data_IF_147193530196
#
_entry.id   IF_147193530196
#
_cell.length_a   1.000
_cell.length_b   1.000
_cell.length_c   1.000
_cell.angle_alpha   90.00
_cell.angle_beta   90.00
_cell.angle_gamma   90.00
#
_symmetry.space_group_name_H-M   'P 1'
#
loop_
_entity.id
_entity.type
_entity.pdbx_description
1 polymer ?
#
# COMPACT_ATOMS: atom_id res chain seq x y z
N UNK A 1 -23.89 21.95 -12.36
CA UNK A 1 -23.37 21.36 -13.59
C UNK A 1 -24.01 21.62 -15.02
N UNK A 2 -23.31 21.24 -16.06
CA UNK A 2 -24.48 21.82 -17.08
C UNK A 2 -25.38 20.57 -17.70
N UNK A 3 -26.76 20.76 -18.11
CA UNK A 3 -27.76 19.82 -18.73
C UNK A 3 -27.68 20.71 -20.02
N UNK A 4 -28.62 20.03 -21.00
CA UNK A 4 -29.28 20.00 -21.73
C UNK A 4 -30.81 19.60 -22.16
N UNK A 5 -31.30 20.38 -22.99
CA UNK A 5 -32.62 19.66 -23.27
C UNK A 5 -32.85 19.57 -24.77
N UNK A 6 -33.81 18.65 -25.22
CA UNK A 6 -34.17 18.47 -26.30
C UNK A 6 -34.34 19.65 -27.65
N UNK A 7 -33.63 20.27 -26.83
CA UNK A 7 -33.92 21.93 -27.95
C UNK A 7 -32.72 22.27 -28.64
N UNK A 8 -31.70 21.89 -28.15
CA UNK A 8 -30.30 22.11 -28.38
C UNK A 8 -29.72 21.49 -29.90
N UNK A 9 -29.24 22.20 -30.50
CA UNK A 9 -28.74 21.74 -31.90
C UNK A 9 -30.08 21.22 -32.90
N UNK A 10 -31.36 21.31 -32.20
CA UNK A 10 -32.70 21.35 -33.21
C UNK A 10 -32.83 22.20 -34.02
N UNK A 11 -33.99 21.89 -35.37
CA UNK A 11 -34.24 22.53 -36.16
C UNK A 11 -35.99 22.98 -35.45
N UNK A 12 -36.49 23.98 -35.34
CA UNK A 12 -37.82 24.47 -35.07
C UNK A 12 -38.52 24.75 -36.53
N UNK A 13 -39.76 24.46 -36.03
CA UNK A 13 -40.64 24.75 -37.54
C UNK A 13 -41.83 25.78 -37.04
N UNK A 14 -42.24 26.38 -37.54
CA UNK A 14 -43.63 27.12 -37.79
C UNK A 14 -44.72 26.65 -38.21
N UNK A 15 -45.74 26.72 -38.14
CA UNK A 15 -47.12 26.41 -39.46
C UNK A 15 -47.33 27.74 -40.02
N UNK A 16 -47.01 27.61 -41.07
CA UNK A 16 -48.29 28.78 -42.58
C UNK A 16 -48.64 27.50 -43.15
N UNK A 17 -50.10 27.88 -43.29
CA UNK A 17 -51.06 27.53 -43.50
C UNK A 17 -51.27 25.69 -43.74
N UNK A 18 -50.68 25.37 -44.28
CA UNK A 18 -51.12 23.71 -44.19
C UNK A 18 -49.66 23.18 -44.43
N UNK A 19 -48.30 24.17 -44.32
CA UNK A 19 -47.05 23.56 -44.62
C UNK A 19 -46.36 24.14 -43.35
N UNK A 20 -45.43 22.97 -42.82
CA UNK A 20 -44.71 23.51 -41.48
C UNK A 20 -43.01 23.73 -42.48
N UNK A 21 -42.33 25.42 -42.16
CA UNK A 21 -41.51 25.80 -42.42
C UNK A 21 -40.69 26.07 -41.68
N UNK A 22 -39.49 26.24 -41.50
CA UNK A 22 -38.44 26.55 -40.54
C UNK A 22 -38.76 27.74 -39.91
N UNK A 23 -38.52 28.29 -38.35
CA UNK A 23 -38.42 29.05 -37.50
C UNK A 23 -37.78 29.94 -38.03
N UNK A 24 -37.44 30.58 -39.58
CA UNK A 24 -36.42 31.42 -39.58
C UNK A 24 -35.85 32.81 -38.87
N UNK A 25 -35.46 33.06 -38.11
CA UNK A 25 -35.69 34.55 -37.39
C UNK A 25 -36.01 34.12 -35.87
N UNK A 26 -36.25 33.10 -35.57
CA UNK A 26 -36.87 32.79 -34.08
C UNK A 26 -35.98 33.44 -33.53
N UNK A 27 -36.30 33.41 -31.92
CA UNK A 27 -36.13 34.07 -30.64
C UNK A 27 -36.57 32.88 -29.31
N UNK A 28 -35.16 31.93 -28.83
CA UNK A 28 -35.17 31.05 -27.51
C UNK A 28 -34.93 31.92 -26.47
N UNK A 29 -36.48 31.95 -25.78
CA UNK A 29 -36.12 32.66 -24.43
C UNK A 29 -35.91 31.86 -23.43
N UNK A 30 -34.94 31.59 -22.08
CA UNK A 30 -34.47 30.69 -21.22
C UNK A 30 -35.13 31.49 -20.38
N UNK A 31 -35.78 31.03 -19.48
CA UNK A 31 -36.84 31.53 -18.39
C UNK A 31 -36.76 30.87 -16.93
N UNK A 32 -36.60 31.51 -15.89
CA UNK A 32 -36.71 30.81 -14.73
C UNK A 32 -38.49 30.27 -14.38
N UNK A 33 -38.56 28.83 -14.26
CA UNK A 33 -39.67 28.39 -13.87
C UNK A 33 -40.73 29.13 -12.97
N UNK A 34 -41.89 28.32 -14.00
CA UNK A 34 -42.97 29.40 -12.95
C UNK A 34 -43.20 31.22 -13.17
N UNK A 35 -41.93 31.61 -14.12
CA UNK A 35 -42.04 32.84 -14.19
C UNK A 35 -42.23 33.08 -15.73
N UNK A 36 -42.72 34.45 -16.17
CA UNK A 36 -43.40 34.94 -17.45
C UNK A 36 -42.13 35.96 -18.08
N UNK A 37 -41.34 36.43 -17.35
CA UNK A 37 -40.49 37.51 -17.88
C UNK A 37 -38.93 37.40 -16.97
N UNK A 38 -38.98 36.72 -16.28
CA UNK A 38 -37.67 36.45 -15.55
C UNK A 38 -36.76 35.95 -16.24
N UNK A 39 -35.51 36.22 -16.76
CA UNK A 39 -34.33 35.94 -17.35
C UNK A 39 -33.69 34.36 -16.63
N UNK A 40 -33.41 33.36 -17.50
CA UNK A 40 -32.61 32.21 -16.69
C UNK A 40 -31.25 32.19 -17.42
N UNK A 41 -30.03 32.40 -16.77
CA UNK A 41 -28.61 32.07 -17.77
C UNK A 41 -28.75 30.86 -18.20
N UNK A 42 -28.24 31.07 -19.60
CA UNK A 42 -27.72 29.68 -20.65
C UNK A 42 -26.24 29.83 -21.34
N UNK A 43 -25.91 29.53 -21.52
CA UNK A 43 -23.81 28.94 -21.75
C UNK A 43 -23.67 28.55 -23.43
N UNK A 44 -23.03 29.05 -23.47
CA UNK A 44 -22.29 28.43 -24.96
C UNK A 44 -21.37 27.42 -25.10
N UNK A 45 -20.76 27.02 -23.52
CA UNK A 45 -19.67 26.11 -23.28
C UNK A 45 -20.44 25.14 -22.32
N UNK A 46 -20.29 23.72 -21.73
CA UNK A 46 -19.94 22.83 -20.89
C UNK A 46 -19.70 23.17 -19.61
N UNK A 47 -18.65 24.04 -19.48
CA UNK A 47 -18.10 24.77 -17.85
C UNK A 47 -19.03 26.12 -17.78
N UNK A 48 -20.26 26.03 -18.06
CA UNK A 48 -21.06 27.55 -17.63
C UNK A 48 -20.19 29.15 -17.80
N UNK A 49 -19.28 29.07 -18.53
CA UNK A 49 -17.99 30.56 -18.28
C UNK A 49 -18.73 31.36 -19.66
N UNK A 50 -19.33 31.39 -20.33
CA UNK A 50 -19.36 31.90 -21.78
C UNK A 50 -21.21 31.96 -21.71
N UNK A 51 -21.45 33.37 -21.22
CA UNK A 51 -23.44 33.03 -21.34
C UNK A 51 -23.52 33.97 -22.55
N UNK A 52 -25.30 33.11 -23.34
CA UNK A 52 -25.75 33.21 -24.61
C UNK A 52 -26.74 34.51 -23.65
N UNK A 53 -26.27 35.25 -25.20
CA UNK A 53 -27.56 36.79 -25.00
C UNK A 53 -29.24 35.48 -24.45
N UNK A 54 -29.94 36.71 -24.29
CA UNK A 54 -31.09 35.94 -24.11
C UNK A 54 -32.70 37.57 -24.68
N UNK A 55 -32.95 37.02 -25.69
CA UNK A 55 -33.40 35.60 -26.17
C UNK A 55 -32.11 35.49 -26.66
N UNK A 56 -31.88 34.04 -27.37
CA UNK A 56 -30.74 33.33 -28.02
C UNK A 56 -31.74 33.07 -29.51
N UNK A 57 -30.80 34.06 -30.14
CA UNK A 57 -31.41 34.67 -31.75
C UNK A 57 -31.79 32.49 -32.70
N UNK A 58 -32.12 32.24 -33.28
CA UNK A 58 -31.93 31.25 -34.21
C UNK A 58 -31.68 31.54 -35.25
N UNK A 59 -30.56 30.57 -36.09
CA UNK A 59 -30.00 30.95 -37.66
C UNK A 59 -31.52 31.16 -38.54
N UNK A 60 -31.12 31.51 -40.07
CA UNK A 60 -31.91 31.54 -41.25
C UNK A 60 -32.78 30.06 -41.29
N UNK A 61 -31.99 28.96 -40.85
CA UNK A 61 -32.72 27.60 -41.52
C UNK A 61 -33.42 27.31 -39.81
N UNK A 62 -33.58 28.16 -38.85
CA UNK A 62 -34.99 27.53 -37.25
C UNK A 62 -33.80 26.81 -36.95
N UNK A 63 -32.31 26.86 -36.97
CA UNK A 63 -31.61 26.06 -36.11
C UNK A 63 -31.42 26.35 -34.74
N UNK A 64 -31.43 25.99 -33.83
CA UNK A 64 -30.84 26.35 -32.32
C UNK A 64 -29.45 26.32 -31.96
N UNK A 65 -29.06 27.08 -32.21
CA UNK A 65 -26.95 26.76 -31.22
C UNK A 65 -27.02 25.85 -30.37
N UNK A 66 -25.69 25.03 -30.22
CA UNK A 66 -25.45 24.52 -28.97
C UNK A 66 -25.78 25.79 -27.88
N UNK A 67 -26.56 25.23 -26.94
CA UNK A 67 -26.76 25.61 -25.61
C UNK A 67 -26.78 24.99 -24.27
N UNK A 68 -26.35 25.41 -23.22
CA UNK A 68 -26.26 24.54 -21.69
C UNK A 68 -26.57 25.30 -21.05
N UNK A 69 -27.53 24.67 -19.99
CA UNK A 69 -28.01 25.18 -18.68
C UNK A 69 -27.72 24.63 -17.44
N UNK A 70 -27.69 25.53 -16.31
CA UNK A 70 -27.36 24.80 -14.96
C UNK A 70 -28.54 23.80 -14.69
N UNK A 71 -28.27 22.60 -13.89
CA UNK A 71 -29.44 21.75 -13.45
C UNK A 71 -30.49 22.18 -12.91
N UNK A 72 -31.76 21.75 -12.71
CA UNK A 72 -32.89 22.69 -12.39
C UNK A 72 -33.95 23.05 -13.21
N UNK A 73 -35.19 23.13 -12.86
CA UNK A 73 -36.13 23.55 -13.39
C UNK A 73 -36.69 24.70 -14.02
N UNK A 74 -36.86 24.91 -15.28
CA UNK A 74 -36.68 25.98 -16.14
C UNK A 74 -38.30 25.94 -16.42
N UNK A 75 -38.13 27.13 -17.75
CA UNK A 75 -39.75 27.68 -18.38
C UNK A 75 -38.50 27.88 -19.93
N UNK A 76 -38.78 27.37 -21.27
CA UNK A 76 -38.57 28.29 -22.28
C UNK A 76 -39.78 28.58 -23.16
N UNK A 77 -39.91 29.74 -24.00
CA UNK A 77 -40.15 30.40 -24.44
C UNK A 77 -39.71 30.27 -26.12
N UNK A 78 -40.26 29.95 -27.18
CA UNK A 78 -39.65 30.15 -28.72
C UNK A 78 -40.77 30.71 -29.31
N UNK A 79 -40.48 32.23 -29.54
CA UNK A 79 -41.06 32.85 -29.86
C UNK A 79 -40.33 33.06 -31.90
N UNK A 80 -41.74 33.57 -32.65
CA UNK A 80 -41.05 33.77 -34.08
C UNK A 80 -40.69 34.92 -34.13
N UNK A 81 -39.95 35.16 -35.31
CA UNK A 81 -39.30 36.75 -35.88
C UNK A 81 -40.14 37.63 -35.77
N UNK A 82 -41.30 37.99 -35.43
CA UNK A 82 -42.68 38.50 -35.09
C UNK A 82 -42.80 38.77 -33.96
N UNK A 83 -41.99 37.96 -32.99
CA UNK A 83 -42.41 38.34 -31.37
C UNK A 83 -43.79 36.89 -30.98
N UNK A 84 -44.18 36.33 -31.67
CA UNK A 84 -45.48 35.41 -31.69
C UNK A 84 -44.76 34.30 -31.28
N UNK A 85 -45.48 33.46 -30.24
CA UNK A 85 -45.19 32.48 -29.21
C UNK A 85 -45.70 31.31 -30.29
N UNK A 86 -44.26 30.56 -30.54
CA UNK A 86 -44.84 29.16 -31.09
C UNK A 86 -44.77 27.87 -30.60
N UNK A 87 -43.71 28.15 -29.04
CA UNK A 87 -43.84 26.78 -28.57
C UNK A 87 -43.71 27.65 -26.74
N UNK A 88 -44.46 27.43 -25.65
CA UNK A 88 -44.06 27.37 -24.34
C UNK A 88 -44.09 26.35 -23.44
N UNK A 89 -43.28 25.83 -22.75
CA UNK A 89 -42.76 24.99 -22.00
C UNK A 89 -42.49 25.06 -20.34
N UNK A 90 -43.27 25.39 -19.58
CA UNK A 90 -42.54 25.44 -18.18
C UNK A 90 -42.43 24.31 -17.26
N UNK A 91 -41.77 24.28 -16.33
CA UNK A 91 -41.24 23.36 -15.19
C UNK A 91 -40.43 22.16 -16.20
N UNK A 92 -39.71 22.39 -16.95
CA UNK A 92 -38.63 21.91 -17.70
C UNK A 92 -37.98 21.33 -17.14
N UNK A 93 -37.67 19.98 -16.47
CA UNK A 93 -36.71 19.73 -15.92
C UNK A 93 -34.92 19.50 -16.98
N UNK A 94 -34.42 20.22 -16.24
CA UNK A 94 -32.85 20.14 -16.87
C UNK A 94 -32.17 19.29 -16.02
N UNK A 95 -32.10 18.26 -16.53
CA UNK A 95 -30.66 16.95 -16.05
C UNK A 95 -29.17 17.17 -16.53
N UNK A 96 -28.34 17.70 -15.97
CA UNK A 96 -26.65 17.56 -15.87
C UNK A 96 -26.68 16.29 -15.84
N UNK A 97 -25.49 15.82 -16.72
CA UNK A 97 -24.68 14.62 -16.00
C UNK A 97 -24.92 14.45 -14.22
N UNK A 98 -25.23 13.10 -14.03
CA UNK A 98 -25.29 13.54 -12.18
C UNK A 98 -24.10 13.57 -12.10
N UNK A 99 -24.14 14.48 -10.40
CA UNK A 99 -23.01 15.04 -9.79
C UNK A 99 -22.54 14.04 -9.12
N UNK A 100 -23.26 12.83 -8.84
CA UNK A 100 -23.01 11.31 -8.71
C UNK A 100 -22.31 10.27 -9.71
N UNK A 101 -21.17 10.40 -9.78
CA UNK A 101 -20.26 9.32 -9.45
C UNK A 101 -20.55 8.31 -10.91
N UNK A 102 -21.20 8.77 -11.95
CA UNK A 102 -21.61 7.60 -12.70
C UNK A 102 -21.67 8.32 -13.73
N UNK A 103 -20.52 8.04 -14.64
CA UNK A 103 -20.61 7.77 -15.89
C UNK A 103 -20.43 8.45 -16.94
N UNK A 104 -19.10 8.08 -18.04
CA UNK A 104 -19.45 8.42 -19.31
C UNK A 104 -19.40 10.06 -20.20
N UNK A 105 -18.46 10.00 -20.69
CA UNK A 105 -17.94 10.77 -21.47
C UNK A 105 -16.52 11.04 -21.87
N UNK A 106 -15.11 10.31 -22.39
CA UNK A 106 -14.35 10.63 -23.18
C UNK A 106 -13.00 11.78 -22.51
N UNK A 107 -13.13 12.42 -21.00
CA UNK A 107 -12.32 13.04 -20.42
C UNK A 107 -11.61 11.92 -19.26
N UNK A 108 -9.94 11.97 -19.55
CA UNK A 108 -9.46 11.01 -18.54
C UNK A 108 -9.99 10.51 -17.33
N UNK A 109 -10.27 9.70 -16.81
CA UNK A 109 -10.43 9.17 -15.41
C UNK A 109 -10.05 10.15 -14.26
N UNK A 110 -10.96 10.56 -13.96
CA UNK A 110 -10.47 11.80 -12.98
C UNK A 110 -9.60 10.40 -12.19
N UNK A 111 -7.79 11.36 -11.54
CA UNK A 111 -7.30 10.39 -10.86
C UNK A 111 -7.85 9.60 -9.62
N UNK A 112 -8.73 10.48 -8.71
CA UNK A 112 -9.50 9.99 -7.82
C UNK A 112 -10.45 9.64 -7.94
N UNK A 113 -11.06 9.23 -8.91
CA UNK A 113 -12.46 8.05 -9.44
C UNK A 113 -11.93 6.53 -9.26
N UNK A 114 -10.71 6.26 -9.96
CA UNK A 114 -9.74 4.87 -9.93
C UNK A 114 -8.92 4.83 -8.44
N UNK A 115 -8.52 5.69 -7.72
CA UNK A 115 -8.04 6.19 -6.98
C UNK A 115 -7.96 6.64 -5.15
N UNK A 116 -9.11 6.32 -4.70
CA UNK A 116 -9.19 7.26 -3.21
C UNK A 116 -8.27 7.96 -2.39
N UNK A 117 -8.21 8.49 -1.56
CA UNK A 117 -7.24 9.59 -0.54
C UNK A 117 -7.09 7.96 0.19
N UNK A 118 -5.83 8.01 -0.32
CA UNK A 118 -5.30 6.75 1.52
C UNK A 118 -4.87 5.10 0.73
N UNK A 119 -5.26 5.17 -1.02
CA UNK A 119 -4.77 4.17 -1.46
C UNK A 119 -3.25 4.29 -1.42
N UNK A 120 -2.79 2.86 -2.03
CA UNK A 120 -1.12 2.77 -1.84
C UNK A 120 -1.31 2.01 -3.41
N UNK A 121 -0.09 2.49 -4.14
CA UNK A 121 0.30 1.83 -5.51
C UNK A 121 1.67 1.61 -5.58
N UNK A 122 2.20 0.51 -6.58
CA UNK A 122 3.06 0.71 -6.91
C UNK A 122 3.76 1.11 -8.05
N UNK A 123 5.12 1.49 -8.62
CA UNK A 123 5.65 1.87 -9.64
C UNK A 123 7.14 1.99 -9.97
N UNK A 124 7.07 1.21 -11.39
CA UNK A 124 8.81 1.02 -11.39
C UNK A 124 9.16 2.24 -11.70
N UNK A 125 10.13 3.03 -10.69
CA UNK A 125 10.88 4.32 -10.80
C UNK A 125 10.44 4.85 -9.21
N UNK A 126 11.21 6.48 -9.03
CA UNK A 126 11.37 7.24 -8.00
C UNK A 126 11.38 8.40 -7.78
N UNK A 127 10.92 9.00 -8.94
CA UNK A 127 10.37 10.27 -8.95
C UNK A 127 9.44 10.50 -8.27
N UNK A 128 9.08 12.34 -8.31
CA UNK A 128 7.75 13.04 -7.36
C UNK A 128 6.61 12.42 -8.29
N UNK A 129 5.42 12.04 -7.76
CA UNK A 129 4.47 11.83 -8.93
C UNK A 129 3.65 12.75 -8.42
N UNK A 130 2.46 13.55 -9.41
CA UNK A 130 1.75 14.02 -9.12
C UNK A 130 0.21 13.58 -8.34
N UNK A 131 -0.32 14.26 -7.47
CA UNK A 131 -1.91 13.85 -6.80
C UNK A 131 -1.46 12.18 -6.01
N UNK A 132 0.48 12.27 -5.47
CA UNK A 132 0.85 11.04 -4.92
C UNK A 132 1.89 11.53 -3.74
N UNK A 133 2.25 10.81 -2.88
CA UNK A 133 3.53 11.16 -2.08
C UNK A 133 4.11 10.00 -1.82
N UNK A 134 5.28 9.83 -1.68
CA UNK A 134 5.93 8.39 -1.47
C UNK A 134 6.07 7.97 0.07
N UNK A 135 5.66 6.47 0.23
CA UNK A 135 5.30 6.02 1.59
C UNK A 135 6.27 5.83 2.57
N UNK A 136 7.54 7.18 2.63
CA UNK A 136 9.13 6.63 2.96
C UNK A 136 9.52 7.17 4.16
N UNK A 137 8.61 7.24 5.49
CA UNK A 137 8.61 7.43 6.84
C UNK A 137 9.15 9.58 7.08
N UNK A 138 8.93 10.08 6.08
CA UNK A 138 8.94 11.71 6.06
C UNK A 138 7.24 11.98 6.39
N UNK A 139 7.28 13.23 6.49
CA UNK A 139 6.10 14.13 6.58
C UNK A 139 5.73 14.95 5.80
N UNK A 140 4.23 14.98 5.63
CA UNK A 140 3.13 15.60 5.09
C UNK A 140 2.66 16.70 5.93
N UNK A 141 2.14 17.90 5.56
CA UNK A 141 1.28 19.37 5.96
C UNK A 141 1.35 20.42 5.12
N UNK A 142 0.66 21.20 5.75
CA UNK A 142 0.08 22.08 5.04
C UNK A 142 1.69 22.93 4.03
N UNK A 143 1.39 24.04 3.71
CA UNK A 143 2.51 24.72 2.86
C UNK A 143 3.54 25.37 3.84
N UNK A 144 3.17 25.74 5.32
CA UNK A 144 4.14 26.11 6.14
C UNK A 144 4.42 24.92 7.07
N UNK A 145 4.07 23.97 7.10
CA UNK A 145 4.27 22.64 7.79
C UNK A 145 5.44 22.16 8.28
N UNK A 146 6.52 22.86 7.71
CA UNK A 146 7.92 22.52 7.70
C UNK A 146 7.86 20.97 7.69
N UNK A 147 7.20 20.28 6.86
CA UNK A 147 6.75 19.00 6.06
C UNK A 147 8.09 18.64 4.82
N UNK A 148 8.71 17.57 5.24
CA UNK A 148 9.80 17.00 4.24
C UNK A 148 9.36 16.32 3.26
N UNK A 149 8.31 15.39 3.18
CA UNK A 149 8.24 14.60 2.08
C UNK A 149 7.07 15.78 0.85
N UNK A 150 6.28 16.32 1.55
CA UNK A 150 5.28 17.14 1.01
C UNK A 150 4.50 18.61 1.96
N UNK A 151 5.30 19.68 1.96
CA UNK A 151 5.02 20.56 2.63
C UNK A 151 3.88 21.83 1.40
N UNK A 152 2.66 21.52 1.48
CA UNK A 152 1.51 21.90 0.55
C UNK A 152 0.11 21.79 0.82
N UNK A 153 -0.79 22.54 0.51
CA UNK A 153 -2.25 22.43 0.76
C UNK A 153 -3.08 21.38 0.58
N UNK A 154 -2.81 20.42 -0.78
CA UNK A 154 -3.26 19.66 -1.13
C UNK A 154 -2.99 18.36 -0.59
N UNK A 155 -2.28 18.28 0.55
CA UNK A 155 -1.69 17.28 1.36
C UNK A 155 -3.50 17.10 2.55
N UNK A 156 -4.06 17.87 2.49
CA UNK A 156 -5.14 18.26 3.20
C UNK A 156 -5.56 17.19 3.71
N UNK A 157 -6.33 16.21 2.79
CA UNK A 157 -7.15 15.16 2.58
C UNK A 157 -6.62 13.66 3.36
N UNK A 158 -4.99 13.77 2.85
CA UNK A 158 -3.98 12.63 3.24
C UNK A 158 -3.96 13.03 4.46
N UNK A 159 -3.53 14.29 5.14
CA UNK A 159 -3.08 13.91 6.36
C UNK A 159 -4.44 13.50 7.67
N UNK A 160 -5.78 14.15 6.91
CA UNK A 160 -6.93 14.13 7.47
C UNK A 160 -6.91 12.52 7.55
N UNK A 161 -7.00 11.43 6.76
CA UNK A 161 -7.09 10.65 6.29
C UNK A 161 -6.17 9.41 7.91
N UNK A 162 -4.94 9.74 7.43
CA UNK A 162 -3.87 9.09 7.77
C UNK A 162 -3.85 9.63 9.57
N UNK A 163 -4.45 10.73 9.97
CA UNK A 163 -4.75 10.92 11.54
C UNK A 163 -5.73 10.04 11.90
N UNK A 164 -6.67 9.65 11.19
CA UNK A 164 -7.96 9.24 11.80
C UNK A 164 -7.11 7.32 11.61
N UNK A 165 -6.86 6.71 10.55
CA UNK A 165 -7.05 5.54 10.31
C UNK A 165 -5.69 4.75 11.27
N UNK A 166 -4.67 5.35 11.14
CA UNK A 166 -3.16 5.10 12.34
C UNK A 166 -2.77 6.25 13.19
N UNK A 167 -3.45 5.84 14.39
CA UNK A 167 -2.97 6.30 15.16
C UNK A 167 -1.25 6.66 15.84
N UNK A 168 -0.46 5.65 15.12
CA UNK A 168 0.64 5.26 15.69
C UNK A 168 1.85 5.94 14.96
N UNK A 169 1.59 6.73 13.69
CA UNK A 169 2.16 8.08 12.84
C UNK A 169 2.20 9.18 14.12
N UNK A 170 3.52 9.62 14.28
CA UNK A 170 3.80 11.07 14.61
C UNK A 170 3.49 12.14 13.88
N UNK A 171 2.40 12.83 14.51
CA UNK A 171 2.26 14.29 14.70
C UNK A 171 2.95 15.31 15.26
N UNK A 172 4.12 15.89 14.72
CA UNK A 172 4.23 17.33 15.42
C UNK A 172 3.59 17.60 16.62
N UNK A 173 4.77 17.66 17.56
CA UNK A 173 4.06 18.50 18.87
C UNK A 173 2.71 17.40 19.44
N UNK A 174 2.56 16.21 19.08
CA UNK A 174 1.73 15.34 19.40
C UNK A 174 0.39 15.46 18.72
N UNK A 175 -0.67 14.70 18.99
CA UNK A 175 -2.09 14.75 18.10
C UNK A 175 -2.82 15.76 19.12
N UNK A 176 -3.87 16.69 18.65
CA UNK A 176 -4.77 17.73 19.01
C UNK A 176 -6.14 16.55 18.98
N UNK A 177 -7.22 17.95 19.90
CA UNK A 177 -8.47 17.13 19.53
C UNK A 177 -8.66 16.32 18.32
N UNK A 178 -8.70 17.35 17.22
CA UNK A 178 -9.00 16.81 15.81
C UNK A 178 -8.00 16.84 14.72
N UNK A 179 -8.03 16.13 14.07
CA UNK A 179 -7.24 15.87 12.58
C UNK A 179 -7.41 17.50 11.80
N UNK A 180 -8.33 18.30 12.16
CA UNK A 180 -8.88 19.69 11.29
C UNK A 180 -8.00 20.65 12.38
N UNK A 181 -7.74 20.62 13.50
CA UNK A 181 -6.95 21.45 14.52
C UNK A 181 -5.68 21.10 14.21
N UNK A 182 -5.55 19.96 14.21
CA UNK A 182 -3.52 20.19 13.85
C UNK A 182 -3.55 20.54 12.67
N UNK A 183 -4.19 20.34 11.58
CA UNK A 183 -3.87 20.63 10.11
C UNK A 183 -3.99 22.43 10.53
N UNK A 184 -4.91 22.97 11.01
CA UNK A 184 -5.13 24.15 11.15
C UNK A 184 -3.89 24.85 12.37
N UNK A 185 -3.49 24.35 12.87
CA UNK A 185 -1.92 24.34 13.72
C UNK A 185 -0.52 24.08 12.72
N UNK A 186 -1.06 23.95 11.80
CA UNK A 186 -0.11 23.94 10.68
C UNK A 186 1.07 22.12 11.34
N UNK A 187 0.57 21.54 11.96
CA UNK A 187 1.09 20.59 12.21
C UNK A 187 1.63 19.66 10.79
N UNK A 188 2.70 18.71 11.14
CA UNK A 188 2.68 17.76 10.10
C UNK A 188 3.01 16.38 10.13
N UNK A 189 2.09 15.03 9.87
CA UNK A 189 1.83 14.20 10.09
C UNK A 189 3.31 13.05 8.88
N UNK A 190 3.37 12.14 10.22
CA UNK A 190 4.22 11.16 9.39
C UNK A 190 3.59 10.05 8.50
N UNK A 191 3.90 9.55 7.18
CA UNK A 191 4.08 8.46 6.21
C UNK A 191 3.93 7.52 7.01
N UNK A 192 3.27 6.46 6.63
CA UNK A 192 3.94 4.80 6.51
C UNK A 192 5.18 5.29 5.67
N UNK A 193 6.22 3.88 6.99
CA UNK A 193 7.67 3.98 6.05
C UNK A 193 7.54 2.27 5.35
N UNK A 194 7.31 2.13 4.18
CA UNK A 194 7.56 1.14 2.77
C UNK A 194 8.84 1.19 2.55
N UNK A 195 10.03 1.76 2.79
CA UNK A 195 11.08 1.51 2.23
C UNK A 195 12.12 0.23 2.84
N UNK A 196 12.70 -0.70 1.61
CA UNK A 196 12.76 -1.64 2.35
C UNK A 196 12.14 -3.01 2.91
N UNK A 197 10.65 -2.87 2.68
CA UNK A 197 9.55 -3.61 2.69
C UNK A 197 8.71 -4.24 2.18
N UNK A 198 7.95 -5.40 2.36
CA UNK A 198 7.37 -5.96 1.24
C UNK A 198 5.93 -5.90 2.36
N UNK A 199 4.71 -5.22 1.88
CA UNK A 199 3.27 -4.68 2.79
C UNK A 199 2.74 -6.16 2.28
N UNK A 200 1.99 -6.57 3.39
CA UNK A 200 1.61 -7.85 4.35
C UNK A 200 -0.37 -7.23 4.37
N UNK A 201 -1.02 -8.23 4.53
CA UNK A 201 -2.69 -7.77 4.88
C UNK A 201 -2.19 -7.42 6.49
N UNK A 202 -3.15 -6.62 7.09
CA UNK A 202 -3.35 -7.11 8.96
C UNK A 202 -3.70 -8.36 8.60
N UNK A 203 -3.70 -8.82 9.85
CA UNK A 203 -4.01 -10.48 10.07
C UNK A 203 -5.28 -10.53 10.67
N UNK A 204 -6.07 -9.18 10.53
CA UNK A 204 -7.45 -9.32 10.88
C UNK A 204 -8.63 -9.49 9.39
N UNK A 205 -7.70 -8.12 8.48
CA UNK A 205 -8.68 -8.15 6.98
C UNK A 205 -10.22 -7.95 7.38
N UNK A 206 -10.45 -7.60 8.56
CA UNK A 206 -12.12 -7.23 8.63
C UNK A 206 -12.49 -8.28 9.59
N UNK A 207 -12.00 -9.24 9.68
CA UNK A 207 -12.47 -10.75 10.54
C UNK A 207 -11.73 -10.59 11.90
N UNK A 208 -12.16 -11.86 12.60
CA UNK A 208 -11.07 -12.44 13.82
C UNK A 208 -9.53 -12.81 12.93
N UNK A 209 -8.52 -12.33 13.86
CA UNK A 209 -6.91 -12.56 13.39
C UNK A 209 -6.67 -13.93 13.47
N UNK A 210 -6.17 -14.15 11.77
CA UNK A 210 -5.83 -15.49 10.90
C UNK A 210 -4.90 -16.28 11.87
N UNK A 211 -3.60 -15.37 12.26
CA UNK A 211 -2.81 -15.85 13.25
C UNK A 211 -1.36 -16.37 12.34
N UNK A 212 -1.81 -15.94 10.83
CA UNK A 212 -0.41 -16.19 10.20
C UNK A 212 0.76 -14.93 10.19
N UNK A 213 0.64 -14.09 10.98
CA UNK A 213 1.97 -12.96 11.58
C UNK A 213 1.55 -12.93 12.86
N UNK A 214 2.16 -14.12 13.78
CA UNK A 214 1.93 -14.05 15.22
C UNK A 214 2.49 -12.77 15.92
N UNK A 215 2.56 -12.43 16.99
CA UNK A 215 3.01 -11.62 18.06
C UNK A 215 4.75 -12.31 18.39
N UNK A 216 4.98 -13.50 18.39
CA UNK A 216 5.83 -14.20 18.79
C UNK A 216 6.60 -14.31 17.52
N UNK A 217 6.56 -14.14 16.53
CA UNK A 217 7.35 -14.67 15.04
C UNK A 217 7.78 -13.59 14.05
N UNK A 218 6.51 -12.34 13.91
CA UNK A 218 6.38 -11.19 13.52
C UNK A 218 6.85 -10.13 14.92
N UNK A 219 7.21 -10.44 15.97
CA UNK A 219 7.67 -9.56 17.14
C UNK A 219 6.53 -8.43 17.16
N UNK A 220 6.18 -8.23 16.98
CA UNK A 220 4.44 -7.09 16.70
C UNK A 220 3.13 -7.72 16.77
N UNK A 221 1.91 -7.05 17.13
CA UNK A 221 1.11 -7.11 16.97
C UNK A 221 0.52 -6.95 15.55
N UNK A 222 0.26 -8.15 14.32
CA UNK A 222 0.14 -7.65 12.89
C UNK A 222 -1.22 -7.14 13.05
N UNK A 223 -2.14 -6.83 14.14
CA UNK A 223 -3.32 -6.00 14.02
C UNK A 223 -3.43 -4.90 13.87
N UNK A 224 -2.36 -4.25 14.03
CA UNK A 224 -1.82 -2.66 13.90
C UNK A 224 -1.71 -2.51 12.82
N UNK A 225 -2.38 -1.36 12.19
CA UNK A 225 -1.87 -0.42 10.99
C UNK A 225 -0.50 -0.26 11.10
N UNK A 226 0.04 -0.48 10.08
CA UNK A 226 1.91 0.05 10.05
C UNK A 226 3.10 -0.75 10.90
N UNK A 227 1.94 -1.84 11.51
CA UNK A 227 3.24 -3.01 12.19
C UNK A 227 4.43 -3.44 11.44
N UNK A 228 5.28 -3.01 11.71
CA UNK A 228 6.22 -3.83 11.28
C UNK A 228 7.61 -4.13 11.79
N UNK A 229 7.86 -5.34 10.99
CA UNK A 229 9.29 -6.06 11.72
C UNK A 229 9.78 -7.08 10.42
N UNK A 230 10.48 -7.97 10.72
CA UNK A 230 11.22 -8.56 10.15
C UNK A 230 12.43 -8.47 9.71
N UNK A 231 13.42 -9.72 9.16
CA UNK A 231 15.06 -9.63 9.04
C UNK A 231 15.24 -10.13 7.50
N UNK A 232 16.44 -9.43 7.06
CA UNK A 232 17.12 -10.02 5.73
C UNK A 232 17.77 -11.41 5.97
N UNK A 233 18.64 -11.83 6.98
CA UNK A 233 19.04 -12.59 7.29
C UNK A 233 18.94 -13.35 8.90
N UNK A 234 18.82 -14.84 8.71
CA UNK A 234 18.71 -15.63 9.75
C UNK A 234 20.11 -16.24 10.02
N UNK A 235 21.10 -16.58 11.57
CA UNK A 235 21.67 -17.32 12.19
C UNK A 235 21.17 -18.54 12.87
N UNK A 236 21.66 -19.72 12.59
CA UNK A 236 21.69 -20.99 13.46
C UNK A 236 21.93 -20.96 14.33
N UNK A 237 21.13 -20.82 16.06
CA UNK A 237 21.76 -20.85 16.89
C UNK A 237 21.90 -22.16 17.34
N UNK A 238 22.50 -23.19 18.45
CA UNK A 238 22.61 -24.59 18.87
C UNK A 238 21.12 -24.99 19.32
N UNK A 239 19.93 -24.06 19.66
CA UNK A 239 18.56 -24.35 19.84
C UNK A 239 17.78 -24.80 18.74
N UNK A 240 18.21 -23.83 17.65
CA UNK A 240 17.70 -24.48 16.25
C UNK A 240 18.48 -25.84 15.44
N UNK A 241 19.40 -26.39 16.53
CA UNK A 241 19.52 -28.11 16.04
C UNK A 241 18.85 -28.87 16.22
N UNK A 242 18.23 -30.26 15.68
CA UNK A 242 17.87 -31.00 15.83
C UNK A 242 18.03 -31.65 17.49
N UNK A 243 17.71 -32.57 18.42
CA UNK A 243 18.28 -33.09 19.48
C UNK A 243 19.35 -34.03 18.97
N UNK A 244 20.44 -34.31 19.56
CA UNK A 244 21.27 -35.11 19.06
C UNK A 244 22.29 -35.36 20.49
N UNK A 245 22.67 -37.50 20.88
CA UNK A 245 23.21 -37.49 21.29
C UNK A 245 24.21 -38.62 20.77
N UNK A 246 25.42 -37.84 20.78
CA UNK A 246 26.66 -38.93 19.78
C UNK A 246 26.83 -39.98 20.95
N UNK A 247 26.80 -41.71 20.09
CA UNK A 247 27.22 -42.83 21.34
C UNK A 247 28.31 -43.24 20.10
N UNK A 248 29.37 -43.93 20.87
CA UNK A 248 30.63 -44.73 20.67
C UNK A 248 31.51 -44.65 21.46
N UNK A 249 32.54 -45.71 21.11
CA UNK A 249 33.58 -46.31 22.00
C UNK A 249 34.61 -46.24 21.24
N UNK A 250 35.98 -45.53 21.98
CA UNK A 250 37.31 -46.02 22.00
C UNK A 250 38.15 -47.11 22.41
N UNK A 251 38.31 -47.82 20.77
CA UNK A 251 39.01 -48.74 21.17
C UNK A 251 40.76 -48.93 21.10
N UNK A 252 40.86 -48.74 22.48
CA UNK A 252 42.12 -48.89 22.57
C UNK A 252 42.86 -49.84 22.78
N UNK A 253 43.81 -50.19 22.17
CA UNK A 253 44.86 -51.27 22.13
C UNK A 253 46.50 -50.90 22.68
N UNK A 254 46.70 -51.26 24.03
CA UNK A 254 48.01 -51.16 24.27
C UNK A 254 48.88 -51.91 24.12
N UNK A 255 49.89 -51.54 23.05
CA UNK A 255 51.27 -52.14 22.31
C UNK A 255 52.06 -51.94 22.92
N UNK A 256 52.43 -52.82 23.81
CA UNK A 256 53.75 -52.01 24.62
C UNK A 256 54.37 -52.91 25.12
N UNK A 257 56.26 -53.56 25.70
CA UNK A 257 56.92 -54.78 25.48
C UNK A 257 57.38 -53.29 26.76
N UNK A 258 57.43 -53.59 28.18
CA UNK A 258 58.61 -53.33 29.12
C UNK A 258 59.79 -54.14 29.29
N UNK A 259 60.55 -53.22 29.06
CA UNK A 259 62.02 -53.64 28.73
C UNK A 259 62.68 -53.47 30.39
N UNK A 260 63.10 -54.70 31.07
CA UNK A 260 63.42 -54.33 32.38
C UNK A 260 65.15 -54.88 32.48
N UNK A 261 65.96 -53.60 32.20
CA UNK A 261 67.51 -53.93 32.53
C UNK A 261 68.02 -53.44 33.21
N UNK A 262 68.35 -54.56 34.14
CA UNK A 262 68.65 -55.19 35.17
C UNK A 262 68.31 -56.35 36.12
N UNK A 263 68.68 -56.64 37.40
CA UNK A 263 68.82 -58.24 37.91
C UNK A 263 67.40 -58.19 38.36
N UNK A 264 66.43 -58.80 37.59
CA UNK A 264 65.16 -59.18 37.85
C UNK A 264 64.97 -60.71 39.05
N UNK A 265 64.52 -60.59 39.98
CA UNK A 265 64.10 -61.54 40.86
C UNK A 265 62.80 -61.14 41.26
N UNK A 266 61.84 -62.31 40.51
CA UNK A 266 60.75 -62.71 40.98
C UNK A 266 60.74 -62.98 42.17
N UNK A 267 59.96 -62.69 43.16
CA UNK A 267 59.14 -63.54 44.13
C UNK A 267 57.86 -63.22 43.51
N UNK A 268 56.49 -64.60 43.51
CA UNK A 268 55.51 -64.69 43.01
C UNK A 268 54.83 -64.82 45.04
N UNK A 269 54.37 -63.75 44.95
CA UNK A 269 53.00 -63.63 45.78
C UNK A 269 51.93 -64.08 45.53
N UNK A 270 50.53 -64.93 45.57
CA UNK A 270 49.69 -64.82 44.86
C UNK A 270 48.62 -63.86 44.64
N UNK A 271 47.77 -63.89 43.67
CA UNK A 271 46.61 -64.66 43.52
C UNK A 271 45.95 -64.22 42.40
N UNK A 272 45.96 -65.07 40.75
CA UNK A 272 44.83 -64.99 39.95
C UNK A 272 45.89 -65.07 38.75
N UNK A 273 47.37 -64.90 38.50
CA UNK A 273 48.25 -65.14 37.31
C UNK A 273 48.80 -66.14 36.90
N UNK A 274 48.55 -66.50 35.85
CA UNK A 274 49.44 -68.01 35.64
C UNK A 274 50.93 -67.83 36.45
N UNK A 275 51.22 -68.92 36.53
CA UNK A 275 52.39 -68.94 37.44
C UNK A 275 53.89 -68.90 36.24
N UNK A 276 54.74 -67.50 36.27
CA UNK A 276 56.07 -68.10 35.60
C UNK A 276 57.03 -68.66 36.11
N UNK A 277 57.56 -69.60 35.77
CA UNK A 277 58.72 -70.32 36.61
C UNK A 277 59.98 -69.58 37.11
N UNK A 278 60.39 -69.31 38.11
CA UNK A 278 61.38 -68.51 38.15
C UNK A 278 62.86 -68.96 37.35
N UNK A 279 63.52 -67.85 36.28
CA UNK A 279 64.42 -68.12 35.74
C UNK A 279 65.15 -67.36 35.96
N UNK A 280 66.54 -67.63 36.32
CA UNK A 280 68.01 -67.36 36.81
C UNK A 280 68.58 -67.05 35.42
N UNK A 281 68.25 -66.25 34.84
CA UNK A 281 69.26 -65.71 33.46
C UNK A 281 69.60 -64.93 33.13
N UNK A 282 70.97 -65.00 32.94
CA UNK A 282 71.71 -63.41 32.34
C UNK A 282 71.47 -63.48 31.43
N UNK A 283 70.08 -62.97 30.73
CA UNK A 283 69.75 -62.39 29.44
C UNK A 283 68.64 -61.92 29.62
N UNK A 284 67.91 -60.71 28.54
CA UNK A 284 66.98 -60.10 28.60
C UNK A 284 65.25 -61.00 28.46
N UNK A 285 64.54 -60.44 29.35
CA UNK A 285 63.40 -60.79 29.85
C UNK A 285 62.04 -60.59 29.73
N UNK A 286 61.36 -60.64 28.82
CA UNK A 286 60.36 -59.76 28.35
C UNK A 286 58.88 -60.52 29.01
N UNK A 287 58.28 -59.55 29.48
CA UNK A 287 56.86 -59.23 30.20
C UNK A 287 55.59 -58.64 29.24
N UNK A 288 54.35 -59.32 28.90
CA UNK A 288 53.16 -58.89 28.46
C UNK A 288 52.19 -58.06 29.54
N UNK A 289 51.54 -56.94 29.61
CA UNK A 289 51.16 -56.24 30.33
C UNK A 289 49.63 -56.16 29.61
N UNK A 290 48.38 -56.04 30.39
CA UNK A 290 47.26 -55.87 29.96
C UNK A 290 46.24 -55.05 31.03
N UNK A 291 46.02 -53.93 30.44
CA UNK A 291 44.84 -53.10 31.41
C UNK A 291 43.96 -52.55 30.61
N UNK A 292 42.72 -51.74 31.17
CA UNK A 292 42.13 -51.01 30.28
C UNK A 292 42.25 -49.65 30.48
N UNK A 293 42.59 -48.82 28.93
CA UNK A 293 42.78 -47.68 29.12
C UNK A 293 41.11 -46.72 28.23
N UNK A 294 40.91 -45.68 29.57
CA UNK A 294 39.80 -44.96 29.13
C UNK A 294 40.30 -43.57 28.50
N UNK A 295 39.83 -43.61 27.22
CA UNK A 295 40.06 -42.15 26.56
C UNK A 295 38.95 -41.55 26.35
N UNK A 296 38.92 -40.22 26.60
CA UNK A 296 37.45 -39.34 26.27
C UNK A 296 37.99 -38.84 24.84
N UNK A 297 36.55 -38.68 24.12
CA UNK A 297 36.69 -37.91 22.76
C UNK A 297 36.84 -36.75 22.94
N UNK A 298 37.90 -36.09 23.18
CA UNK A 298 38.22 -34.54 22.17
C UNK A 298 37.80 -34.31 21.04
N UNK A 299 36.81 -34.15 20.72
CA UNK A 299 36.71 -33.26 18.65
C UNK A 299 36.66 -32.39 19.20
N UNK A 300 37.28 -31.19 18.27
CA UNK A 300 37.54 -30.35 17.78
C UNK A 300 36.17 -30.20 16.65
N UNK A 301 35.10 -29.25 17.13
CA UNK A 301 33.43 -28.99 16.55
C UNK A 301 34.33 -28.62 14.75
N UNK A 302 33.68 -29.81 14.01
CA UNK A 302 34.16 -29.56 12.57
C UNK A 302 33.25 -28.87 11.77
N UNK A 303 33.19 -27.49 11.30
CA UNK A 303 32.34 -27.32 10.57
C UNK A 303 30.99 -25.86 11.26
N UNK A 304 30.46 -25.17 11.04
CA UNK A 304 29.67 -24.29 11.15
C UNK A 304 30.03 -22.73 12.30
N UNK A 305 29.77 -22.50 10.98
CA UNK A 305 30.11 -20.95 11.68
C UNK A 305 29.09 -19.68 11.91
N UNK A 306 28.10 -20.36 12.00
CA UNK A 306 27.12 -19.42 12.41
C UNK A 306 26.70 -18.60 11.31
N UNK A 307 27.18 -18.33 10.29
CA UNK A 307 27.51 -17.45 9.27
C UNK A 307 26.08 -17.01 9.00
N UNK A 308 25.49 -15.36 8.87
CA UNK A 308 23.96 -16.00 8.73
C UNK A 308 23.42 -15.78 7.08
N UNK A 309 22.77 -16.71 6.95
CA UNK A 309 22.30 -16.94 5.90
C UNK A 309 20.83 -15.92 5.09
N UNK A 310 20.76 -15.63 4.37
CA UNK A 310 19.86 -14.87 3.44
C UNK A 310 18.57 -15.41 3.52
N UNK A 311 17.65 -14.87 3.95
CA UNK A 311 15.60 -15.50 4.28
C UNK A 311 15.22 -14.37 3.64
N UNK A 312 15.09 -13.73 2.54
CA UNK A 312 14.15 -13.25 1.61
C UNK A 312 13.88 -13.68 0.91
N UNK A 313 12.55 -12.78 0.67
CA UNK A 313 12.09 -13.53 -0.78
C UNK A 313 12.76 -13.21 -1.74
N UNK A 314 12.42 -13.75 -2.89
CA UNK A 314 12.72 -13.03 -4.25
C UNK A 314 12.03 -11.77 -4.41
N UNK A 315 12.83 -10.37 -4.30
CA UNK A 315 11.70 -9.57 -4.35
C UNK A 315 12.42 -8.24 -5.48
N UNK A 316 12.05 -7.87 -6.17
CA UNK A 316 12.08 -6.57 -6.95
C UNK A 316 11.24 -5.16 -6.34
N UNK A 317 12.65 -4.32 -6.52
CA UNK A 317 12.00 -2.91 -5.94
C UNK A 317 11.39 -1.91 -6.88
N UNK A 318 10.35 -1.49 -6.12
CA UNK A 318 9.62 -0.70 -7.12
C UNK A 318 9.20 0.47 -5.61
N UNK A 319 8.58 1.79 -6.13
CA UNK A 319 8.62 2.71 -5.13
C UNK A 319 6.89 2.80 -5.19
N UNK A 320 6.46 2.72 -3.38
CA UNK A 320 4.98 2.56 -2.93
C UNK A 320 4.80 4.32 -2.48
N UNK A 321 3.76 4.56 -3.40
CA UNK A 321 2.76 5.47 -3.36
C UNK A 321 1.72 5.72 -2.38
N UNK A 322 1.32 6.63 -2.01
CA UNK A 322 0.12 6.87 -1.69
C UNK A 322 -0.70 8.04 -2.27
N UNK A 323 -2.07 7.79 -2.51
CA UNK A 323 -2.52 8.52 -2.76
C UNK A 323 -3.63 9.94 -2.50
N UNK A 324 -2.85 11.20 -2.37
CA UNK A 324 -3.67 12.35 -1.75
C UNK A 324 -4.99 12.37 -1.64
#
# INVERSE_FOLDING_TARGET
MAGSISLSMSQQFKRSGAYAIPLSGGKLYTLAAGKTNTPQDSYQDYGLTIKHPNPIPLDENGYVPPFYLADGFIKIRLNDANGLTVREVDNLLVVGPSSGTGGGGGGGVDATTVLATGDIKYRYGDGQLAGFVRANGRTIGSSTSGATERANLDTEALFNYLWQVDSTLAVSSGRGASSAADWAANKNIALPDGRGRVLAGLDTMGNSAAGRLTSTYFGSDATVLGASNGGESSTLVTANLPPYTPSGTVASTVIGSVTVTGYATSFATGSGDAAHPAMNSNGNSTYSVSGTASGSLSGVAQGGTSTPFANVQPTLLVTTYIKL
#
